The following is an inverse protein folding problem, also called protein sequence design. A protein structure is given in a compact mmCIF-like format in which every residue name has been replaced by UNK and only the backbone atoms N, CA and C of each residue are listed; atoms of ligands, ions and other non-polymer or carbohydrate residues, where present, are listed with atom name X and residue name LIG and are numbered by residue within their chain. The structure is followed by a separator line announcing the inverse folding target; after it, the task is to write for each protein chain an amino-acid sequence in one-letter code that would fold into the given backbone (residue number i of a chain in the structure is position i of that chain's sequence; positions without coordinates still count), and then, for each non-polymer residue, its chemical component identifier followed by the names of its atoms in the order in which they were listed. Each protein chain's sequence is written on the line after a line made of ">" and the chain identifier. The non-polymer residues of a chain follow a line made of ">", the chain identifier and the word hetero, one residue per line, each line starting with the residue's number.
data_IF_207820238266
#
_entry.id   IF_207820238266
#
_cell.length_a   1.000
_cell.length_b   1.000
_cell.length_c   1.000
_cell.angle_alpha   90.00
_cell.angle_beta   90.00
_cell.angle_gamma   90.00
#
_symmetry.space_group_name_H-M   'P 1'
#
loop_
_entity.id
_entity.type
_entity.pdbx_description
1 polymer ?
#
# COMPACT_ATOMS: atom_id res chain seq x y z
N UNK A 1 -27.92 34.56 -50.13
CA UNK A 1 -27.66 33.66 -49.47
C UNK A 1 -27.61 34.10 -47.96
N UNK A 2 -27.74 33.25 -46.81
CA UNK A 2 -27.43 33.90 -45.53
C UNK A 2 -26.16 33.62 -44.87
N UNK A 3 -26.06 35.75 -44.41
CA UNK A 3 -25.00 35.98 -44.03
C UNK A 3 -24.56 35.62 -42.28
N UNK A 4 -24.01 34.79 -42.21
CA UNK A 4 -23.25 34.07 -41.02
C UNK A 4 -22.59 35.18 -40.43
N UNK A 5 -23.11 35.45 -39.54
CA UNK A 5 -23.22 36.39 -38.59
C UNK A 5 -21.79 35.59 -37.25
N UNK A 6 -20.43 35.97 -37.14
CA UNK A 6 -19.68 34.80 -36.53
C UNK A 6 -19.03 36.02 -35.39
N UNK A 7 -19.60 35.66 -34.76
CA UNK A 7 -19.38 36.93 -33.19
C UNK A 7 -17.89 35.84 -32.54
N UNK A 8 -16.45 36.43 -32.62
CA UNK A 8 -15.84 35.51 -32.60
C UNK A 8 -15.57 36.67 -31.02
N UNK A 9 -14.61 35.22 -29.69
CA UNK A 9 -14.80 35.67 -28.58
C UNK A 9 -13.42 36.78 -28.79
N UNK A 10 -13.34 37.82 -27.86
CA UNK A 10 -12.35 38.87 -27.80
C UNK A 10 -11.43 38.48 -26.69
N UNK A 11 -10.37 39.14 -27.21
CA UNK A 11 -8.80 38.60 -26.62
C UNK A 11 -9.00 38.83 -25.20
N UNK A 12 -9.91 39.69 -24.75
CA UNK A 12 -10.04 40.18 -23.43
C UNK A 12 -10.63 39.18 -22.25
N UNK A 13 -11.80 38.61 -22.91
CA UNK A 13 -12.91 37.39 -22.56
C UNK A 13 -11.58 36.22 -22.52
N UNK A 14 -10.90 35.86 -23.27
CA UNK A 14 -10.03 34.77 -23.21
C UNK A 14 -8.96 34.86 -22.21
N UNK A 15 -8.21 36.48 -22.05
CA UNK A 15 -7.45 36.87 -21.31
C UNK A 15 -7.73 36.44 -19.67
N UNK A 16 -9.83 37.11 -19.10
CA UNK A 16 -10.02 37.36 -17.82
C UNK A 16 -10.34 35.24 -17.87
N UNK A 17 -10.31 34.54 -18.40
CA UNK A 17 -10.38 33.14 -17.60
C UNK A 17 -9.62 32.52 -17.39
N UNK A 18 -8.02 32.45 -18.28
CA UNK A 18 -6.70 32.09 -18.02
C UNK A 18 -6.13 32.93 -16.48
N UNK A 19 -6.60 34.10 -16.19
CA UNK A 19 -6.10 34.56 -15.37
C UNK A 19 -6.95 34.00 -14.10
N UNK A 20 -7.65 33.53 -14.27
CA UNK A 20 -8.85 32.71 -12.70
C UNK A 20 -8.12 31.53 -12.73
N UNK A 21 -7.92 31.06 -13.71
CA UNK A 21 -7.82 29.48 -13.77
C UNK A 21 -6.43 29.65 -13.40
N UNK A 22 -5.20 30.69 -13.59
CA UNK A 22 -4.03 29.96 -13.22
C UNK A 22 -3.97 30.35 -11.77
N UNK A 23 -4.47 31.94 -11.10
CA UNK A 23 -5.31 31.83 -9.72
C UNK A 23 -5.77 30.39 -8.82
N UNK A 24 -6.35 29.41 -9.75
CA UNK A 24 -7.18 28.47 -9.46
C UNK A 24 -5.83 27.55 -9.00
N UNK A 25 -5.06 27.23 -9.88
CA UNK A 25 -4.17 25.96 -9.84
C UNK A 25 -3.08 26.74 -8.73
N UNK A 26 -2.56 27.62 -8.55
CA UNK A 26 -1.50 28.17 -7.60
C UNK A 26 -1.79 27.43 -6.08
N UNK A 27 -3.25 27.49 -6.07
CA UNK A 27 -3.86 27.47 -4.86
C UNK A 27 -4.02 25.75 -4.88
N UNK A 28 -4.36 25.13 -5.70
CA UNK A 28 -5.10 23.52 -5.87
C UNK A 28 -3.63 22.43 -5.72
N UNK A 29 -2.78 23.06 -6.48
CA UNK A 29 -1.30 21.81 -6.77
C UNK A 29 -0.20 21.76 -5.78
N UNK A 30 -0.22 22.60 -4.92
CA UNK A 30 0.12 21.82 -3.12
C UNK A 30 -0.93 20.82 -2.41
N UNK A 31 -2.04 21.37 -2.45
CA UNK A 31 -3.19 20.60 -1.82
C UNK A 31 -3.63 18.89 -2.32
N UNK A 32 -3.21 19.28 -3.91
CA UNK A 32 -3.61 18.10 -4.67
C UNK A 32 -2.10 16.88 -4.32
N UNK A 33 -1.00 17.67 -4.66
CA UNK A 33 0.73 16.74 -4.04
C UNK A 33 0.71 16.02 -2.73
N UNK A 34 -0.04 16.88 -1.77
CA UNK A 34 -0.58 16.78 -0.58
C UNK A 34 -1.35 15.29 0.11
N UNK A 35 -2.36 15.49 -0.88
CA UNK A 35 -3.41 14.29 -0.49
C UNK A 35 -3.06 13.47 -1.75
N UNK A 36 -2.48 13.61 -2.59
CA UNK A 36 -1.89 11.82 -3.24
C UNK A 36 -0.59 10.97 -2.30
N UNK A 37 0.25 11.88 -1.92
CA UNK A 37 1.23 11.33 -0.86
C UNK A 37 0.76 10.84 0.41
N UNK A 38 -0.51 11.51 1.52
CA UNK A 38 -1.28 10.87 2.19
C UNK A 38 -2.07 9.75 2.07
N UNK A 39 -2.66 9.35 0.51
CA UNK A 39 -3.12 8.61 -0.14
C UNK A 39 -2.26 7.44 -0.50
N UNK A 40 -1.13 7.82 -0.56
CA UNK A 40 0.11 6.78 -0.97
C UNK A 40 0.41 5.71 0.24
N UNK A 41 0.51 7.20 1.42
CA UNK A 41 0.85 6.48 2.93
C UNK A 41 -0.12 5.30 3.20
N UNK A 42 -1.32 5.91 3.35
CA UNK A 42 -2.44 4.59 3.76
C UNK A 42 -2.61 3.63 3.01
N UNK A 43 -2.02 3.76 1.51
CA UNK A 43 -2.37 2.62 0.60
C UNK A 43 -1.08 1.62 1.13
N UNK A 44 -0.14 2.18 1.33
CA UNK A 44 1.27 1.55 1.62
C UNK A 44 0.67 0.80 3.60
N UNK A 45 0.24 1.52 4.22
CA UNK A 45 -0.53 0.73 5.62
C UNK A 45 -1.39 -0.10 5.32
N UNK A 46 -2.26 -0.27 4.33
CA UNK A 46 -3.28 -1.17 3.79
C UNK A 46 -2.76 -2.45 2.95
N UNK A 47 -1.13 -2.39 3.13
CA UNK A 47 -0.39 -3.36 2.04
C UNK A 47 0.15 -3.96 3.69
N UNK A 48 0.99 -3.34 4.40
CA UNK A 48 1.25 -3.79 5.88
C UNK A 48 0.23 -4.07 6.68
N UNK A 49 -0.55 -4.15 6.87
CA UNK A 49 -1.94 -4.76 7.96
C UNK A 49 -2.79 -5.85 6.89
N UNK A 50 -2.54 -6.24 5.47
CA UNK A 50 -2.75 -6.87 4.95
C UNK A 50 -1.67 -8.12 5.23
N UNK A 51 -0.49 -7.77 5.44
CA UNK A 51 0.44 -9.05 5.82
C UNK A 51 0.58 -9.16 7.41
N UNK A 52 -0.04 -8.07 8.39
CA UNK A 52 -0.35 -8.75 9.41
C UNK A 52 -1.46 -9.45 9.55
N UNK A 53 -2.53 -9.42 9.04
CA UNK A 53 -4.13 -10.28 8.84
C UNK A 53 -3.76 -11.54 8.20
N UNK A 54 -3.16 -11.42 7.35
CA UNK A 54 -2.40 -12.88 6.22
C UNK A 54 -1.46 -13.86 7.95
N UNK A 55 -0.87 -13.40 8.13
CA UNK A 55 0.39 -14.07 9.28
C UNK A 55 -0.53 -14.15 10.33
N UNK A 56 -1.62 -13.47 10.66
CA UNK A 56 -2.17 -13.79 12.10
C UNK A 56 -3.39 -14.87 11.37
N UNK A 57 -4.07 -14.87 10.95
CA UNK A 57 -4.65 -16.27 9.82
C UNK A 57 -3.93 -17.08 9.76
N UNK A 58 -2.63 -17.20 9.06
CA UNK A 58 -1.90 -18.35 8.97
C UNK A 58 -0.97 -19.10 10.50
N UNK A 59 -0.67 -17.97 11.38
CA UNK A 59 -0.81 -18.50 12.83
C UNK A 59 -1.98 -19.15 13.31
N UNK A 60 -3.01 -19.04 13.44
CA UNK A 60 -4.33 -19.72 13.86
C UNK A 60 -4.50 -20.82 13.20
N UNK A 61 -3.99 -20.67 11.83
CA UNK A 61 -4.52 -22.44 11.23
C UNK A 61 -3.23 -22.77 11.76
N UNK A 62 -2.31 -22.66 12.20
CA UNK A 62 -0.73 -23.74 12.38
C UNK A 62 -1.54 -24.05 14.02
N UNK A 63 -2.02 -23.17 14.71
CA UNK A 63 -2.39 -23.64 16.04
C UNK A 63 -3.74 -24.96 16.09
N UNK A 64 -4.31 -24.84 15.31
CA UNK A 64 -5.20 -25.73 14.86
C UNK A 64 -4.33 -27.20 14.60
N UNK A 65 -3.64 -27.26 13.48
CA UNK A 65 -2.73 -28.52 13.29
C UNK A 65 -3.17 -28.43 11.77
N UNK A 66 -1.93 -29.26 10.89
CA UNK A 66 -2.19 -29.58 9.19
C UNK A 66 -2.93 -30.67 9.09
N UNK A 67 -3.42 -31.88 10.13
CA UNK A 67 -3.97 -32.87 9.88
C UNK A 67 -5.84 -32.00 9.58
N UNK A 68 -5.86 -31.28 9.77
CA UNK A 68 -7.39 -31.27 9.90
C UNK A 68 -7.40 -29.67 8.76
N UNK A 69 -6.97 -28.97 8.41
CA UNK A 69 -6.73 -28.02 7.48
C UNK A 69 -6.04 -28.29 6.11
N UNK A 70 -6.66 -27.80 5.28
CA UNK A 70 -6.27 -27.99 3.70
C UNK A 70 -4.79 -26.90 3.36
N UNK A 71 -3.90 -27.99 2.79
CA UNK A 71 -2.72 -27.24 2.51
C UNK A 71 -2.94 -25.96 1.39
N UNK A 72 -4.05 -25.60 0.58
CA UNK A 72 -4.10 -24.42 0.01
C UNK A 72 -4.30 -23.26 0.75
N UNK A 73 -4.78 -23.34 1.99
CA UNK A 73 -4.81 -22.31 3.41
C UNK A 73 -4.07 -21.90 4.04
N UNK A 74 -3.61 -23.08 4.18
CA UNK A 74 -2.21 -23.08 5.50
C UNK A 74 -0.99 -23.40 5.09
N UNK A 75 -0.06 -22.41 5.01
CA UNK A 75 1.10 -22.16 4.35
C UNK A 75 2.66 -21.75 5.19
N UNK A 76 3.00 -23.74 5.23
CA UNK A 76 3.83 -23.78 6.52
C UNK A 76 4.96 -23.15 6.34
N UNK A 77 5.35 -22.87 4.92
CA UNK A 77 6.61 -22.39 4.48
C UNK A 77 6.96 -20.38 5.39
N UNK A 78 5.94 -19.67 5.85
CA UNK A 78 5.60 -18.94 6.41
C UNK A 78 6.34 -19.04 8.22
N UNK A 79 6.61 -19.71 8.51
CA UNK A 79 7.17 -20.21 9.90
C UNK A 79 8.32 -20.55 9.98
N UNK A 80 9.59 -20.48 10.62
CA UNK A 80 10.68 -21.31 10.85
C UNK A 80 10.57 -21.95 11.87
N UNK A 81 9.08 -22.57 12.82
CA UNK A 81 8.88 -23.87 13.25
C UNK A 81 7.59 -23.66 13.28
N UNK A 82 6.62 -24.65 12.28
CA UNK A 82 6.01 -24.67 12.10
C UNK A 82 5.04 -25.69 13.60
N UNK A 83 5.99 -26.25 14.26
CA UNK A 83 5.16 -26.73 15.89
C UNK A 83 4.85 -25.69 16.74
N UNK A 84 5.46 -24.77 16.80
CA UNK A 84 5.51 -24.13 17.65
C UNK A 84 4.71 -22.81 16.92
N UNK A 85 5.01 -22.80 16.01
CA UNK A 85 4.13 -21.92 14.93
C UNK A 85 4.76 -20.20 15.14
N UNK A 86 6.04 -19.88 15.02
CA UNK A 86 6.88 -19.25 14.98
C UNK A 86 7.24 -18.78 13.34
N UNK A 87 6.96 -17.27 13.51
CA UNK A 87 7.35 -16.82 11.84
C UNK A 87 8.41 -17.18 11.76
N UNK A 88 8.52 -16.75 10.30
CA UNK A 88 9.89 -16.40 9.53
C UNK A 88 10.54 -15.65 9.34
N UNK A 89 11.81 -15.40 9.76
CA UNK A 89 12.63 -14.67 9.80
C UNK A 89 13.56 -14.52 8.81
N UNK A 90 12.93 -14.87 7.71
CA UNK A 90 14.21 -15.07 6.38
C UNK A 90 14.57 -13.79 6.22
N UNK A 91 15.77 -13.43 5.29
CA UNK A 91 16.30 -12.34 4.32
C UNK A 91 14.97 -11.01 3.93
N UNK A 92 14.74 -10.27 5.24
CA UNK A 92 13.72 -9.33 5.62
C UNK A 92 12.48 -9.45 5.53
N UNK A 93 12.15 -10.80 5.96
CA UNK A 93 10.86 -11.40 5.92
C UNK A 93 10.47 -12.05 4.41
N UNK A 94 11.14 -11.96 3.44
CA UNK A 94 10.82 -12.02 2.14
C UNK A 94 9.62 -12.98 1.68
N UNK A 95 9.50 -14.27 2.58
CA UNK A 95 8.62 -15.54 2.71
C UNK A 95 7.44 -15.06 2.46
N UNK A 96 7.54 -14.47 3.79
CA UNK A 96 6.04 -13.84 4.58
C UNK A 96 5.66 -12.68 3.45
N UNK A 97 6.03 -11.51 3.16
CA UNK A 97 5.71 -10.67 2.11
C UNK A 97 5.41 -11.65 0.49
N UNK A 98 5.91 -12.29 0.34
CA UNK A 98 5.64 -13.18 -1.29
C UNK A 98 4.21 -14.03 -0.83
N UNK A 99 4.12 -14.75 0.25
CA UNK A 99 3.06 -15.19 0.90
C UNK A 99 1.99 -14.58 0.99
N UNK A 100 2.27 -13.38 1.35
CA UNK A 100 0.65 -12.18 1.34
C UNK A 100 -0.05 -11.71 -0.20
N UNK A 101 1.36 -12.40 -0.81
CA UNK A 101 0.78 -11.73 -2.28
C UNK A 101 1.64 -10.48 -2.75
N UNK A 102 2.48 -10.07 -2.16
CA UNK A 102 3.38 -9.03 -2.53
C UNK A 102 4.42 -8.85 -3.12
N UNK A 103 4.75 -8.06 -3.97
CA UNK A 103 6.46 -7.80 -4.51
C UNK A 103 7.43 -7.46 -3.67
N UNK A 104 8.96 -8.72 -3.58
CA UNK A 104 9.39 -8.29 -2.51
C UNK A 104 10.33 -6.78 -2.81
N UNK A 105 10.36 -6.27 -4.10
CA UNK A 105 11.22 -5.40 -4.06
C UNK A 105 10.47 -3.94 -4.79
N UNK A 106 8.93 -4.26 -5.54
CA UNK A 106 7.90 -3.50 -5.47
C UNK A 106 7.19 -3.17 -4.77
N UNK A 107 6.52 -3.45 -3.66
CA UNK A 107 5.75 -3.24 -2.96
C UNK A 107 6.33 -2.96 -1.56
N UNK A 108 7.36 -3.99 -1.05
CA UNK A 108 7.94 -3.68 0.50
C UNK A 108 8.68 -4.93 0.17
N UNK A 109 9.78 -4.00 0.47
CA UNK A 109 11.05 -4.69 0.81
C UNK A 109 12.19 -5.41 1.86
N UNK A 110 11.66 -4.78 2.92
CA UNK A 110 11.80 -5.43 4.12
C UNK A 110 10.52 -5.31 5.36
N UNK A 111 10.37 -6.19 6.28
CA UNK A 111 9.55 -6.21 7.33
C UNK A 111 10.31 -6.50 8.83
N UNK A 112 10.06 -5.94 9.78
CA UNK A 112 9.85 -7.05 10.95
C UNK A 112 9.32 -6.40 11.71
N UNK A 113 8.66 -8.04 12.02
CA UNK A 113 7.40 -8.08 13.01
C UNK A 113 7.40 -9.43 13.88
N UNK A 114 6.51 -9.91 15.20
CA UNK A 114 6.21 -10.15 16.11
C UNK A 114 5.17 -11.07 16.29
N UNK A 115 4.86 -11.94 16.53
CA UNK A 115 3.66 -12.55 17.38
C UNK A 115 3.40 -11.79 19.06
N UNK A 116 2.05 -11.40 18.92
CA UNK A 116 2.14 -11.56 20.60
C UNK A 116 0.24 -11.41 20.40
N UNK A 117 -0.13 -12.41 21.58
CA UNK A 117 -1.18 -12.16 21.85
C UNK A 117 -2.07 -12.69 21.28
N UNK A 118 -1.37 -13.64 19.73
CA UNK A 118 -2.18 -14.30 18.44
C UNK A 118 -1.98 -13.32 17.73
N UNK A 119 -1.94 -12.48 17.63
CA UNK A 119 -2.01 -11.20 16.55
C UNK A 119 -0.37 -11.24 15.90
N UNK A 120 -0.21 -11.06 14.54
CA UNK A 120 1.30 -10.63 14.45
C UNK A 120 0.83 -9.47 14.00
N UNK A 121 2.26 -8.64 14.32
CA UNK A 121 2.21 -7.17 14.78
C UNK A 121 3.57 -6.96 13.86
N UNK A 122 3.64 -6.24 13.06
CA UNK A 122 4.76 -5.30 12.15
C UNK A 122 5.33 -4.31 12.52
N UNK A 123 6.59 -4.45 13.37
CA UNK A 123 7.00 -2.66 14.06
C UNK A 123 8.01 -2.19 13.33
N UNK A 124 8.29 -2.42 11.91
CA UNK A 124 8.93 -1.80 11.01
C UNK A 124 8.60 -2.51 9.31
N UNK A 125 8.28 -1.68 8.52
CA UNK A 125 8.16 -1.76 6.90
C UNK A 125 9.27 -0.85 6.12
N UNK A 126 9.87 -1.60 5.44
CA UNK A 126 10.78 -0.42 4.20
C UNK A 126 9.71 -0.77 2.99
N UNK A 127 9.32 0.00 2.53
CA UNK A 127 8.55 -0.08 1.08
C UNK A 127 9.47 0.02 0.00
N UNK A 128 9.06 -0.71 -0.65
CA UNK A 128 9.66 -0.67 -2.43
C UNK A 128 9.40 0.17 -3.66
N UNK A 129 9.27 0.00 -4.53
CA UNK A 129 9.69 1.26 -6.08
C UNK A 129 8.11 1.90 -6.15
N UNK A 130 7.23 0.76 -5.55
CA UNK A 130 5.79 1.24 -5.68
C UNK A 130 5.39 2.16 -4.84
N UNK A 131 5.99 2.58 -3.45
CA UNK A 131 5.91 3.58 -2.79
C UNK A 131 6.71 4.34 -2.08
N UNK A 132 7.15 4.82 -3.13
CA UNK A 132 8.98 5.73 -3.09
C UNK A 132 8.83 7.13 -2.00
N UNK A 133 9.50 7.16 -1.31
CA UNK A 133 9.43 7.95 -0.17
C UNK A 133 8.09 8.25 1.11
N UNK A 134 7.67 6.73 1.06
CA UNK A 134 6.76 6.44 1.76
C UNK A 134 7.63 6.21 3.37
N UNK A 135 7.04 6.52 4.33
CA UNK A 135 7.24 5.85 6.09
C UNK A 135 6.10 5.27 6.81
N UNK A 136 6.89 4.20 7.30
CA UNK A 136 5.95 3.66 8.12
C UNK A 136 6.32 3.66 9.54
N UNK A 137 5.27 3.83 9.99
CA UNK A 137 5.70 3.97 11.93
C UNK A 137 5.04 2.85 12.26
N UNK A 138 4.94 1.39 12.18
CA UNK A 138 4.02 0.45 13.22
C UNK A 138 4.36 0.56 14.92
#
# INVERSE_FOLDING_TARGET
>A
MKKLNRKGFTLIELLAVIVVLAIILVVTIPSVISSMNSAREKSFENVVSTIEDYMTKQYELCKIGNDIISSDEYNANVFSDATNCTPKSDDNGATIIAAAGYDTTKDITSITGSMSNGKYTITAATPGTNFPNVTYNG
#
